data_IF_678767024768
#
_entry.id   IF_678767024768
#
_cell.length_a   1.000
_cell.length_b   1.000
_cell.length_c   1.000
_cell.angle_alpha   90.00
_cell.angle_beta   90.00
_cell.angle_gamma   90.00
#
_symmetry.space_group_name_H-M   'P 1'
#
loop_
_entity.id
_entity.type
_entity.pdbx_description
1 polymer ?
#
# COMPACT_ATOMS: atom_id res chain seq x y z
N UNK A 1 -38.20 -49.88 -1.04
CA UNK A 1 -38.03 -48.48 -1.66
C UNK A 1 -36.87 -48.03 -1.39
N UNK A 2 -36.36 -48.40 -2.99
CA UNK A 2 -34.67 -47.52 -2.99
C UNK A 2 -35.12 -46.33 -4.21
N UNK A 3 -34.39 -45.10 -2.97
CA UNK A 3 -34.82 -43.95 -3.66
C UNK A 3 -33.67 -43.41 -4.09
N UNK A 4 -33.61 -43.01 -5.40
CA UNK A 4 -32.53 -42.36 -6.57
C UNK A 4 -31.95 -41.20 -6.09
N UNK A 5 -30.46 -41.32 -6.07
CA UNK A 5 -29.84 -39.72 -5.60
C UNK A 5 -29.79 -38.32 -6.77
N UNK A 6 -29.71 -37.34 -6.54
CA UNK A 6 -30.88 -36.59 -7.18
C UNK A 6 -29.25 -36.07 -8.43
N UNK A 7 -30.28 -36.06 -9.63
CA UNK A 7 -29.27 -35.71 -10.71
C UNK A 7 -28.70 -34.19 -10.64
N UNK A 8 -27.16 -34.55 -10.64
CA UNK A 8 -26.32 -33.29 -10.80
C UNK A 8 -26.54 -32.64 -12.06
N UNK A 9 -27.48 -31.17 -12.05
CA UNK A 9 -27.34 -30.53 -13.30
C UNK A 9 -26.14 -30.06 -13.29
N UNK A 10 -25.80 -30.63 -14.66
CA UNK A 10 -24.51 -29.97 -15.03
C UNK A 10 -24.55 -28.33 -14.92
N UNK A 11 -23.47 -27.83 -14.50
CA UNK A 11 -22.90 -26.36 -14.43
C UNK A 11 -23.32 -26.07 -15.89
N UNK A 12 -24.19 -25.51 -16.47
CA UNK A 12 -24.09 -24.46 -17.48
C UNK A 12 -23.04 -23.55 -17.40
N UNK A 13 -22.42 -23.93 -18.42
CA UNK A 13 -20.75 -22.81 -18.54
C UNK A 13 -21.63 -21.28 -18.68
N UNK A 14 -20.68 -20.27 -17.95
CA UNK A 14 -21.00 -19.47 -17.10
C UNK A 14 -21.00 -18.80 -18.70
N UNK A 15 -21.94 -17.47 -19.76
CA UNK A 15 -21.30 -16.83 -20.33
C UNK A 15 -20.06 -16.30 -20.49
N UNK A 16 -18.71 -16.74 -21.49
CA UNK A 16 -17.76 -16.01 -21.78
C UNK A 16 -17.72 -14.71 -21.37
N UNK A 17 -16.75 -13.85 -20.33
CA UNK A 17 -16.81 -12.43 -20.19
C UNK A 17 -16.52 -11.85 -21.95
N UNK A 18 -17.28 -10.67 -22.16
CA UNK A 18 -16.77 -10.45 -23.27
C UNK A 18 -15.16 -9.48 -23.53
N UNK A 19 -14.81 -10.19 -24.78
CA UNK A 19 -13.47 -9.76 -24.85
C UNK A 19 -13.51 -8.03 -25.08
N UNK A 20 -13.00 -7.03 -24.40
CA UNK A 20 -13.18 -5.87 -24.43
C UNK A 20 -11.97 -5.66 -25.09
N UNK A 21 -10.80 -5.77 -25.18
CA UNK A 21 -9.59 -6.02 -25.69
C UNK A 21 -9.54 -5.96 -27.28
N UNK A 22 -10.08 -7.23 -27.60
CA UNK A 22 -10.82 -7.15 -28.80
C UNK A 22 -11.65 -6.41 -29.73
N UNK A 23 -12.66 -5.91 -28.90
CA UNK A 23 -13.41 -4.49 -29.45
C UNK A 23 -12.46 -3.71 -29.42
N UNK A 24 -11.75 -3.08 -28.32
CA UNK A 24 -10.87 -1.83 -28.29
C UNK A 24 -10.37 -1.69 -30.01
N UNK A 25 -9.46 -2.52 -30.19
CA UNK A 25 -8.49 -3.32 -31.19
C UNK A 25 -9.58 -2.77 -32.40
N UNK A 26 -10.51 -3.55 -32.81
CA UNK A 26 -11.67 -3.44 -33.64
C UNK A 26 -11.73 -1.92 -33.86
N UNK A 27 -12.47 -1.20 -33.03
CA UNK A 27 -12.83 0.23 -32.90
C UNK A 27 -11.57 1.00 -33.45
N UNK A 28 -10.53 0.68 -32.94
CA UNK A 28 -9.65 1.48 -33.46
C UNK A 28 -9.13 1.31 -34.72
N UNK A 29 -9.01 -0.03 -35.13
CA UNK A 29 -9.00 -0.20 -36.31
C UNK A 29 -9.88 0.25 -37.12
N UNK A 30 -11.00 0.39 -37.22
CA UNK A 30 -12.17 1.29 -38.12
C UNK A 30 -11.90 2.92 -38.16
N UNK A 31 -11.22 3.77 -36.73
CA UNK A 31 -11.15 4.96 -37.06
C UNK A 31 -9.68 5.50 -37.37
N UNK A 32 -8.60 4.50 -37.76
CA UNK A 32 -7.82 4.45 -38.31
C UNK A 32 -8.07 4.41 -39.53
N UNK A 33 -8.70 3.41 -39.96
CA UNK A 33 -9.24 3.25 -41.70
C UNK A 33 -10.22 4.55 -42.27
N UNK A 34 -11.08 5.40 -41.32
CA UNK A 34 -11.36 6.74 -42.15
C UNK A 34 -10.24 7.76 -41.95
N UNK A 35 -8.84 7.74 -41.39
CA UNK A 35 -8.36 8.70 -41.16
C UNK A 35 -7.28 8.53 -42.12
N UNK A 36 -7.37 7.49 -42.82
CA UNK A 36 -6.55 7.10 -44.16
C UNK A 36 -6.37 7.89 -45.48
N UNK A 37 -7.41 8.71 -45.19
CA UNK A 37 -7.54 9.81 -46.20
C UNK A 37 -7.41 11.36 -45.82
N UNK A 38 -6.83 12.04 -46.39
CA UNK A 38 -6.69 13.83 -45.90
C UNK A 38 -7.76 14.54 -45.54
N UNK A 39 -7.52 14.61 -43.85
CA UNK A 39 -8.55 15.11 -43.03
C UNK A 39 -8.93 16.82 -43.43
N UNK A 40 -8.23 16.94 -44.97
CA UNK A 40 -9.08 18.31 -45.18
C UNK A 40 -10.24 17.94 -46.29
N UNK A 41 -10.63 16.97 -46.49
CA UNK A 41 -11.38 16.25 -47.23
C UNK A 41 -12.80 15.54 -46.73
N UNK A 42 -12.39 15.41 -45.21
CA UNK A 42 -13.68 15.04 -44.68
C UNK A 42 -14.97 15.56 -44.49
N UNK A 43 -15.88 14.48 -45.34
CA UNK A 43 -17.46 15.47 -45.44
C UNK A 43 -17.88 15.03 -43.88
N UNK A 44 -18.82 15.58 -44.05
CA UNK A 44 -19.80 15.77 -42.46
C UNK A 44 -20.07 14.34 -41.83
N UNK A 45 -20.00 13.39 -43.08
CA UNK A 45 -21.02 12.17 -42.74
C UNK A 45 -19.77 11.50 -41.77
N UNK A 46 -18.21 11.49 -42.57
CA UNK A 46 -17.10 10.85 -42.16
C UNK A 46 -17.11 11.39 -40.39
N UNK A 47 -16.82 12.82 -40.67
CA UNK A 47 -16.49 13.40 -39.13
C UNK A 47 -17.80 13.09 -38.42
N UNK A 48 -18.72 13.30 -38.36
CA UNK A 48 -19.80 12.30 -37.49
C UNK A 48 -19.34 10.90 -37.15
N UNK A 49 -19.18 10.04 -37.82
CA UNK A 49 -18.56 8.53 -38.02
C UNK A 49 -17.37 8.64 -36.82
N UNK A 50 -16.34 9.04 -37.26
CA UNK A 50 -15.20 9.77 -36.50
C UNK A 50 -15.82 10.15 -34.88
N UNK A 51 -16.74 11.42 -34.90
CA UNK A 51 -17.12 11.41 -33.52
C UNK A 51 -17.40 10.38 -32.75
N UNK A 52 -18.53 9.26 -33.20
CA UNK A 52 -19.37 8.08 -32.90
C UNK A 52 -18.26 7.09 -32.00
N UNK A 53 -17.09 6.93 -33.01
CA UNK A 53 -15.99 5.53 -32.90
C UNK A 53 -15.16 6.38 -31.56
N UNK A 54 -14.74 7.53 -31.76
CA UNK A 54 -14.29 7.88 -30.04
C UNK A 54 -14.86 7.96 -29.39
N UNK A 55 -16.25 7.79 -28.92
CA UNK A 55 -16.98 8.16 -27.85
C UNK A 55 -17.51 6.52 -27.31
N UNK A 56 -17.34 5.79 -27.91
CA UNK A 56 -17.28 4.39 -27.83
C UNK A 56 -15.93 3.87 -27.66
N UNK A 57 -14.89 4.39 -28.05
CA UNK A 57 -13.64 3.72 -27.68
C UNK A 57 -13.53 4.63 -26.45
N UNK A 58 -14.20 5.81 -26.02
CA UNK A 58 -13.63 6.14 -24.61
C UNK A 58 -14.59 5.54 -23.87
N UNK A 59 -15.92 5.17 -23.64
CA UNK A 59 -16.60 4.54 -22.68
C UNK A 59 -16.27 3.24 -22.50
N UNK A 60 -15.19 2.42 -23.94
CA UNK A 60 -15.07 1.25 -23.44
C UNK A 60 -13.78 1.10 -22.60
N UNK A 61 -12.91 1.92 -22.73
CA UNK A 61 -11.82 2.24 -22.10
C UNK A 61 -12.15 2.35 -20.64
N UNK A 62 -13.02 3.39 -20.52
CA UNK A 62 -13.16 3.25 -18.72
C UNK A 62 -14.12 1.99 -17.94
N UNK A 63 -15.09 1.76 -18.49
CA UNK A 63 -15.22 -0.08 -18.84
C UNK A 63 -13.65 -1.19 -18.19
N UNK A 64 -13.06 -0.77 -19.44
CA UNK A 64 -11.78 -2.05 -18.92
C UNK A 64 -10.83 -0.50 -18.11
N UNK A 65 -11.08 0.01 -17.84
CA UNK A 65 -10.43 0.42 -16.51
C UNK A 65 -11.18 0.37 -14.82
N UNK A 66 -12.60 0.13 -15.26
CA UNK A 66 -13.16 -0.74 -13.97
C UNK A 66 -12.92 -1.55 -13.80
N UNK A 67 -13.00 -2.82 -14.94
CA UNK A 67 -13.06 -4.06 -15.02
C UNK A 67 -11.55 -4.65 -14.36
N UNK A 68 -10.42 -3.88 -14.73
CA UNK A 68 -9.17 -3.69 -14.82
C UNK A 68 -9.06 -3.79 -12.82
N UNK A 69 -10.19 -2.24 -12.31
CA UNK A 69 -9.47 -1.97 -10.48
C UNK A 69 -10.52 -2.67 -10.40
N UNK A 70 -11.56 -3.54 -10.75
CA UNK A 70 -12.09 -5.08 -10.12
C UNK A 70 -11.24 -5.96 -10.06
N UNK A 71 -10.80 -6.47 -11.07
CA UNK A 71 -9.46 -7.32 -10.93
C UNK A 71 -8.74 -7.25 -10.23
N UNK A 72 -7.56 -6.26 -9.76
CA UNK A 72 -6.81 -5.49 -8.94
C UNK A 72 -6.94 -6.06 -7.67
N UNK A 73 -8.38 -5.41 -7.27
CA UNK A 73 -9.29 -5.82 -5.94
C UNK A 73 -9.65 -7.00 -5.19
N UNK A 74 -8.89 -8.17 -5.86
CA UNK A 74 -8.74 -9.68 -5.23
C UNK A 74 -7.70 -10.43 -5.62
N UNK A 75 -7.25 -10.81 -5.22
CA UNK A 75 -6.62 -12.02 -5.68
C UNK A 75 -6.74 -13.96 -5.75
N UNK A 76 -6.47 -14.47 -6.80
CA UNK A 76 -6.56 -15.63 -6.27
C UNK A 76 -5.92 -16.74 -5.66
N UNK A 77 -6.02 -17.71 -5.20
CA UNK A 77 -4.67 -18.64 -4.59
C UNK A 77 -3.93 -18.79 -5.44
N UNK A 78 -3.22 -18.63 -7.00
CA UNK A 78 -2.70 -19.12 -7.42
C UNK A 78 -1.90 -18.03 -7.58
N UNK A 79 -2.48 -16.26 -7.32
CA UNK A 79 -1.47 -15.00 -7.19
C UNK A 79 -1.26 -14.83 -5.90
N UNK A 80 -1.61 -15.95 -4.80
CA UNK A 80 -1.20 -15.98 -3.81
C UNK A 80 0.41 -16.71 -3.62
N UNK A 81 0.04 -17.54 -4.16
CA UNK A 81 1.17 -19.19 -4.37
C UNK A 81 2.89 -18.30 -5.12
N UNK A 82 2.06 -17.30 -6.54
CA UNK A 82 3.49 -16.84 -6.80
C UNK A 82 3.77 -15.78 -6.30
N UNK A 83 3.03 -14.81 -4.99
CA UNK A 83 3.54 -14.01 -4.43
C UNK A 83 4.37 -14.36 -3.14
N UNK A 84 3.84 -15.51 -2.48
CA UNK A 84 4.94 -16.64 -1.33
C UNK A 84 6.31 -16.93 -2.20
N UNK A 85 6.20 -17.64 -3.64
CA UNK A 85 7.40 -17.99 -3.87
C UNK A 85 8.57 -16.76 -4.25
N UNK A 86 7.72 -15.82 -5.31
CA UNK A 86 8.35 -14.62 -5.63
C UNK A 86 9.16 -13.41 -5.22
N UNK A 87 8.21 -12.93 -3.97
CA UNK A 87 8.68 -11.75 -3.17
C UNK A 87 8.46 -12.45 -2.07
N UNK A 88 7.70 -12.94 -1.09
CA UNK A 88 8.22 -13.18 0.10
C UNK A 88 9.58 -14.03 0.31
N UNK A 89 9.76 -15.17 -0.97
CA UNK A 89 11.28 -16.07 -1.09
C UNK A 89 11.30 -17.29 -0.39
N UNK A 90 9.77 -17.92 -0.14
CA UNK A 90 9.73 -18.96 0.26
C UNK A 90 9.98 -19.97 -0.29
N UNK A 91 10.56 -21.37 0.08
CA UNK A 91 11.15 -22.85 -1.14
C UNK A 91 9.64 -23.79 -0.88
N UNK A 92 8.92 -23.81 -0.42
CA UNK A 92 7.51 -23.91 -0.35
C UNK A 92 6.43 -23.03 -0.24
N UNK A 93 6.05 -22.14 -1.29
CA UNK A 93 5.12 -21.43 -0.98
C UNK A 93 3.30 -22.01 -0.96
N UNK A 94 3.33 -22.76 -1.13
CA UNK A 94 1.49 -23.55 -0.87
C UNK A 94 1.95 -24.03 0.27
N UNK A 95 2.55 -24.60 1.38
CA UNK A 95 2.78 -24.65 2.62
C UNK A 95 2.85 -23.58 3.39
N UNK A 96 3.47 -22.91 3.18
CA UNK A 96 4.00 -21.55 4.30
C UNK A 96 2.35 -21.00 3.89
N UNK A 97 1.40 -20.47 2.76
CA UNK A 97 0.55 -19.97 2.81
C UNK A 97 -0.53 -21.07 3.67
N UNK A 98 -0.51 -22.35 3.61
CA UNK A 98 -1.58 -22.61 4.29
C UNK A 98 -1.33 -22.43 5.57
N UNK A 99 -0.07 -22.47 6.27
CA UNK A 99 0.48 -22.70 7.25
C UNK A 99 0.14 -21.14 7.96
N UNK A 100 0.01 -20.07 6.95
CA UNK A 100 0.20 -18.67 7.70
C UNK A 100 -1.20 -17.75 7.22
N UNK A 101 -1.88 -18.18 6.26
CA UNK A 101 -3.04 -17.11 5.64
C UNK A 101 -4.10 -18.77 5.48
N UNK A 102 -5.81 -18.10 6.25
CA UNK A 102 -6.46 -18.58 6.04
C UNK A 102 -7.36 -17.78 4.75
N UNK A 103 -7.47 -18.92 3.29
CA UNK A 103 -8.09 -18.30 2.21
C UNK A 103 -9.03 -18.83 1.68
N UNK A 104 -9.68 -19.43 2.86
CA UNK A 104 -11.01 -20.07 2.58
C UNK A 104 -11.96 -18.46 1.82
N UNK A 105 -11.98 -17.52 1.98
CA UNK A 105 -12.52 -16.13 1.45
C UNK A 105 -10.89 -15.38 1.01
N UNK A 106 -11.01 -16.15 -0.27
CA UNK A 106 -8.95 -15.15 -1.10
C UNK A 106 -9.70 -13.60 -1.45
N UNK A 107 -10.95 -12.88 -1.27
CA UNK A 107 -11.41 -11.50 -1.05
C UNK A 107 -10.62 -10.74 0.21
N UNK A 108 -10.72 -11.82 1.10
CA UNK A 108 -10.86 -11.29 2.58
C UNK A 108 -9.43 -11.87 3.26
N UNK A 109 -8.09 -12.22 2.96
CA UNK A 109 -6.89 -13.16 3.35
C UNK A 109 -7.11 -12.67 4.83
N UNK A 110 -6.84 -13.93 5.92
CA UNK A 110 -6.65 -13.49 7.03
C UNK A 110 -5.45 -14.44 7.37
N UNK A 111 -4.30 -13.83 8.12
CA UNK A 111 -3.33 -14.22 8.89
C UNK A 111 -3.96 -14.52 9.97
N UNK A 112 -3.19 -16.24 9.75
CA UNK A 112 -3.54 -17.34 11.42
C UNK A 112 -2.68 -17.10 12.43
N UNK A 113 -1.78 -16.28 12.25
CA UNK A 113 -0.99 -15.54 13.43
C UNK A 113 -1.42 -13.98 13.81
N UNK A 114 -0.54 -13.02 14.76
CA UNK A 114 -0.83 -11.94 14.99
C UNK A 114 0.31 -11.27 14.29
N UNK A 115 1.24 -11.81 13.80
CA UNK A 115 2.23 -10.89 12.96
C UNK A 115 2.78 -12.02 11.56
N UNK A 116 2.74 -11.03 10.87
CA UNK A 116 3.45 -11.47 9.49
C UNK A 116 5.27 -10.73 9.53
N UNK A 117 6.05 -11.36 9.13
CA UNK A 117 7.34 -11.37 9.15
C UNK A 117 7.68 -11.26 7.30
N UNK A 118 8.06 -10.03 6.68
CA UNK A 118 8.50 -10.09 5.58
C UNK A 118 9.74 -9.30 4.95
N UNK A 119 10.85 -9.93 4.13
CA UNK A 119 11.81 -9.38 3.83
C UNK A 119 11.59 -7.95 2.41
N UNK A 120 11.62 -7.08 2.58
CA UNK A 120 11.63 -5.53 1.86
C UNK A 120 12.30 -5.89 0.89
N UNK A 121 13.58 -6.49 0.76
CA UNK A 121 14.72 -6.42 -0.43
C UNK A 121 14.01 -7.33 -1.25
N UNK A 122 12.85 -8.24 -1.29
CA UNK A 122 12.28 -8.60 -2.56
C UNK A 122 11.03 -8.19 -2.53
N UNK A 123 10.32 -8.17 -1.80
CA UNK A 123 8.87 -7.06 -1.48
C UNK A 123 8.59 -6.17 -2.29
N UNK A 124 7.40 -6.37 -3.07
CA UNK A 124 7.06 -5.29 -4.60
C UNK A 124 5.48 -4.66 -4.08
N UNK A 125 5.15 -5.96 -3.68
CA UNK A 125 3.65 -5.19 -3.31
C UNK A 125 3.03 -6.27 -2.02
N UNK A 126 1.31 -5.83 -1.77
CA UNK A 126 0.76 -6.44 -0.51
C UNK A 126 -0.43 -7.38 -1.23
N UNK A 127 -0.75 -8.34 -1.20
CA UNK A 127 -2.00 -9.18 -1.32
C UNK A 127 -3.19 -7.57 -0.77
N UNK A 128 -4.03 -7.59 -1.97
CA UNK A 128 -5.12 -6.82 -1.85
C UNK A 128 -5.86 -7.53 -0.35
N UNK A 129 -6.87 -6.69 0.12
CA UNK A 129 -7.80 -6.75 1.35
C UNK A 129 -6.88 -7.70 2.33
N UNK A 130 -5.86 -7.78 2.69
CA UNK A 130 -4.85 -8.88 3.31
C UNK A 130 -4.43 -7.86 4.93
N UNK A 131 -5.33 -8.49 6.18
CA UNK A 131 -5.44 -7.58 7.45
C UNK A 131 -4.34 -8.20 8.19
N UNK A 132 -3.33 -7.08 8.47
CA UNK A 132 -2.06 -7.80 8.65
C UNK A 132 -2.28 -6.92 10.28
N UNK A 133 -2.46 -7.33 11.16
CA UNK A 133 -2.56 -6.89 13.06
C UNK A 133 -1.11 -6.13 13.58
N UNK A 134 -0.16 -7.11 13.19
CA UNK A 134 1.22 -6.74 13.40
C UNK A 134 2.38 -7.09 12.29
N UNK A 135 2.82 -5.95 11.22
CA UNK A 135 3.71 -6.46 9.99
C UNK A 135 5.42 -6.22 10.37
N UNK A 136 6.00 -7.22 10.68
CA UNK A 136 7.51 -7.15 10.84
C UNK A 136 8.15 -7.08 9.68
N UNK A 137 8.98 -5.91 8.98
CA UNK A 137 9.94 -5.92 7.82
C UNK A 137 11.22 -5.95 8.36
N UNK A 138 12.06 -6.93 7.47
CA UNK A 138 13.36 -7.01 7.65
C UNK A 138 13.62 -6.56 6.64
N UNK A 139 15.32 -6.44 5.99
CA UNK A 139 16.04 -5.60 5.09
C UNK A 139 16.63 -4.25 5.32
N UNK A 140 17.65 -4.70 5.52
CA UNK A 140 18.52 -3.22 5.43
C UNK A 140 18.19 -2.42 4.29
N UNK A 141 17.48 -2.79 3.28
CA UNK A 141 16.74 -1.93 1.95
C UNK A 141 15.85 -2.95 1.23
N UNK A 142 15.17 -1.99 0.71
CA UNK A 142 13.91 -2.80 0.35
C UNK A 142 14.17 -2.24 -1.44
N UNK A 143 12.74 -3.28 -1.71
CA UNK A 143 12.56 -2.80 -3.76
C UNK A 143 12.27 -1.62 -3.90
N UNK A 144 12.48 -1.09 -4.83
CA UNK A 144 12.30 0.43 -4.97
C UNK A 144 10.73 0.36 -5.71
N UNK A 145 10.43 -0.84 -6.40
CA UNK A 145 9.26 -1.00 -6.69
C UNK A 145 7.82 -1.41 -5.45
N UNK A 146 8.43 -1.34 -4.44
CA UNK A 146 7.23 -1.38 -3.43
C UNK A 146 6.10 -0.41 -2.93
N UNK A 147 5.00 -1.25 -3.16
CA UNK A 147 4.00 -0.29 -3.07
C UNK A 147 3.13 -0.94 -1.95
N UNK A 148 2.90 0.09 -0.67
CA UNK A 148 1.82 0.14 -0.09
C UNK A 148 0.38 0.12 0.21
N UNK A 149 -0.24 -0.44 0.61
CA UNK A 149 -1.84 0.32 0.50
C UNK A 149 -1.60 1.30 1.02
N UNK A 150 -2.66 2.40 0.47
CA UNK A 150 -2.77 3.77 0.75
C UNK A 150 -3.54 3.64 2.70
N UNK A 151 -3.95 2.55 2.66
CA UNK A 151 -4.75 2.37 4.52
C UNK A 151 -3.84 1.21 5.38
N UNK A 152 -3.41 1.08 6.29
CA UNK A 152 -2.63 0.25 6.79
C UNK A 152 -3.65 -0.01 7.80
N UNK A 153 -4.39 -0.93 8.14
CA UNK A 153 -5.20 -1.15 9.58
C UNK A 153 -4.34 -1.72 10.23
N UNK A 154 -3.19 -2.43 9.90
CA UNK A 154 -2.43 -2.44 11.38
C UNK A 154 -1.43 -1.66 11.85
N UNK A 155 -0.15 -2.61 13.06
CA UNK A 155 0.84 -1.91 13.52
C UNK A 155 2.11 -2.59 12.31
N UNK A 156 3.10 -1.88 11.93
CA UNK A 156 4.06 -1.51 11.12
C UNK A 156 5.57 -1.51 11.69
N UNK A 157 6.53 -2.68 12.22
CA UNK A 157 7.41 -2.38 12.74
C UNK A 157 8.46 -2.88 11.66
N UNK A 158 9.83 -1.65 11.03
CA UNK A 158 10.86 -1.79 10.78
C UNK A 158 12.28 -2.27 11.35
N UNK A 159 12.57 -3.85 11.72
CA UNK A 159 14.00 -4.63 12.19
C UNK A 159 14.91 -3.52 11.52
N UNK A 160 15.46 -3.74 10.28
CA UNK A 160 16.67 -3.57 9.92
C UNK A 160 17.07 -2.63 9.13
N UNK A 161 15.94 -1.88 8.83
CA UNK A 161 15.79 -0.96 7.50
C UNK A 161 16.48 0.32 8.07
N UNK A 162 17.94 0.67 6.92
CA UNK A 162 19.10 1.74 7.50
C UNK A 162 19.38 2.51 6.62
N UNK A 163 18.99 1.98 5.19
CA UNK A 163 19.03 2.81 3.80
C UNK A 163 17.16 2.47 3.85
N UNK A 164 16.75 4.19 3.67
CA UNK A 164 15.43 4.55 4.07
C UNK A 164 15.16 5.59 2.88
N UNK A 165 15.94 6.11 2.11
CA UNK A 165 16.04 7.13 1.36
C UNK A 165 15.29 6.76 0.27
N UNK A 166 14.00 7.58 0.08
CA UNK A 166 12.79 7.48 -0.95
C UNK A 166 11.65 6.33 -0.36
N UNK A 167 12.30 5.52 1.11
CA UNK A 167 11.02 4.45 1.09
C UNK A 167 9.80 4.98 1.87
N UNK A 168 8.89 4.82 1.18
CA UNK A 168 7.16 5.34 0.94
C UNK A 168 6.48 4.21 1.91
N UNK A 169 6.02 5.03 3.35
CA UNK A 169 4.91 4.48 3.94
C UNK A 169 3.79 4.93 3.38
N UNK A 170 2.45 3.86 3.94
CA UNK A 170 1.07 3.86 3.87
C UNK A 170 0.73 6.11 3.94
N UNK A 171 0.01 5.95 3.62
CA UNK A 171 -0.57 7.31 4.06
C UNK A 171 -1.26 7.23 5.62
N UNK A 172 -1.71 6.00 5.80
CA UNK A 172 -2.03 5.89 7.18
C UNK A 172 -2.15 4.40 7.59
N UNK A 173 -1.74 4.95 8.83
CA UNK A 173 -1.56 3.94 9.40
C UNK A 173 -2.50 3.69 10.81
N UNK A 174 -3.23 3.11 10.69
CA UNK A 174 -4.34 2.82 12.32
C UNK A 174 -3.94 2.35 13.58
N UNK A 175 -2.81 1.88 13.81
CA UNK A 175 -2.39 1.13 14.94
C UNK A 175 -0.60 2.08 15.21
N UNK A 176 0.05 1.22 15.32
CA UNK A 176 1.82 1.76 15.20
C UNK A 176 2.79 1.65 14.48
N UNK A 177 3.74 2.66 14.29
CA UNK A 177 4.72 2.71 13.65
C UNK A 177 5.92 2.71 14.46
N UNK A 178 6.65 1.49 14.32
CA UNK A 178 8.09 1.25 15.06
C UNK A 178 9.23 1.37 13.87
N UNK A 179 10.02 2.22 13.98
CA UNK A 179 11.54 2.18 13.41
C UNK A 179 12.89 2.10 14.01
N UNK A 180 13.07 0.20 13.93
CA UNK A 180 14.09 0.01 15.19
C UNK A 180 15.34 0.36 14.74
N UNK A 181 15.87 0.21 13.68
CA UNK A 181 17.20 0.75 12.93
C UNK A 181 17.54 1.74 12.23
N UNK A 182 16.79 2.67 12.00
CA UNK A 182 16.81 4.18 11.41
C UNK A 182 17.07 5.31 12.53
N UNK A 183 18.70 5.44 12.05
CA UNK A 183 19.24 6.11 12.73
C UNK A 183 19.56 7.36 12.04
N UNK A 184 18.68 7.50 10.54
CA UNK A 184 18.44 8.84 9.76
C UNK A 184 17.73 8.92 9.07
N UNK A 185 17.09 9.92 8.72
CA UNK A 185 15.31 9.90 8.67
C UNK A 185 15.32 10.60 7.48
N UNK A 186 16.19 10.75 6.20
CA UNK A 186 16.58 12.02 5.21
C UNK A 186 15.93 11.13 4.05
N UNK A 187 14.94 11.74 3.33
CA UNK A 187 14.32 10.80 2.15
C UNK A 187 13.60 9.83 2.34
N UNK A 188 12.46 10.02 3.90
CA UNK A 188 11.59 9.20 4.82
C UNK A 188 10.42 9.90 4.17
N UNK A 189 9.43 9.14 3.49
CA UNK A 189 7.76 9.40 2.94
C UNK A 189 7.33 8.93 4.19
N UNK A 190 6.78 9.54 5.58
CA UNK A 190 6.10 9.00 6.67
C UNK A 190 4.76 9.19 6.28
N UNK A 191 3.73 8.53 6.63
CA UNK A 191 2.35 8.82 6.85
C UNK A 191 1.76 10.00 7.16
N UNK A 192 0.87 10.10 6.68
CA UNK A 192 0.58 11.55 7.13
C UNK A 192 -0.58 12.00 8.38
N UNK A 193 -0.98 10.18 8.83
CA UNK A 193 -1.57 9.73 9.54
C UNK A 193 -1.31 8.60 10.45
N UNK A 194 -0.48 8.35 12.02
CA UNK A 194 -0.68 7.26 12.74
C UNK A 194 -1.66 7.39 13.95
N UNK A 195 -2.38 6.15 14.02
CA UNK A 195 -3.91 6.04 14.80
C UNK A 195 -3.63 6.40 16.57
N UNK A 196 -2.01 5.73 16.33
CA UNK A 196 -1.55 5.31 18.11
C UNK A 196 -0.16 6.28 18.05
N UNK A 197 0.85 5.62 18.08
CA UNK A 197 2.38 5.63 18.86
C UNK A 197 3.42 5.54 17.56
N UNK A 198 4.23 7.05 17.45
CA UNK A 198 5.33 6.40 16.44
C UNK A 198 6.64 6.43 17.36
N UNK A 199 7.92 5.39 17.53
CA UNK A 199 8.83 5.44 18.05
C UNK A 199 9.74 4.88 17.02
N UNK A 200 10.86 5.66 18.15
CA UNK A 200 12.08 6.06 16.88
C UNK A 200 13.13 5.21 18.59
N UNK A 201 13.91 3.85 17.85
CA UNK A 201 14.57 3.53 19.20
C UNK A 201 15.62 4.01 18.86
N UNK A 202 16.09 3.94 17.68
CA UNK A 202 17.68 4.67 17.69
C UNK A 202 18.25 5.70 16.71
N UNK A 203 17.11 6.12 16.75
CA UNK A 203 16.95 8.01 15.62
C UNK A 203 18.17 9.13 16.58
N UNK A 204 19.16 8.94 16.48
CA UNK A 204 19.92 10.37 16.99
C UNK A 204 19.90 11.69 16.43
N UNK A 205 19.70 11.52 15.08
CA UNK A 205 19.87 12.81 14.24
C UNK A 205 18.65 12.94 13.55
N UNK A 206 17.71 14.35 14.03
CA UNK A 206 16.41 14.29 13.06
C UNK A 206 16.21 15.27 11.95
N UNK A 207 17.72 15.27 11.43
CA UNK A 207 18.12 16.28 10.20
C UNK A 207 17.30 15.40 9.14
N UNK A 208 16.18 16.47 8.22
CA UNK A 208 15.38 15.67 7.16
C UNK A 208 14.65 14.71 7.63
N UNK A 209 14.13 14.87 8.75
CA UNK A 209 12.70 13.98 9.51
C UNK A 209 11.70 14.72 9.04
N UNK A 210 11.03 14.33 8.50
CA UNK A 210 9.65 14.91 8.48
C UNK A 210 8.24 13.84 8.71
N UNK A 211 8.13 13.85 9.60
CA UNK A 211 6.87 13.75 11.20
C UNK A 211 5.73 13.62 10.14
N UNK A 212 4.62 12.53 10.63
CA UNK A 212 3.15 12.53 10.37
C UNK A 212 2.83 14.00 10.66
N UNK A 213 1.71 14.67 10.12
CA UNK A 213 1.35 15.57 10.86
C UNK A 213 0.38 14.76 11.91
N UNK A 214 -0.37 14.15 12.45
CA UNK A 214 -1.37 13.59 12.98
C UNK A 214 -0.62 12.17 14.03
N UNK A 215 -0.60 11.94 15.01
CA UNK A 215 -0.49 11.54 15.89
C UNK A 215 -1.13 10.82 16.96
N UNK A 216 -1.74 9.89 17.16
CA UNK A 216 -3.31 10.20 18.17
C UNK A 216 -2.68 10.34 19.27
N UNK A 217 -2.09 9.31 19.71
CA UNK A 217 -1.12 8.73 21.26
C UNK A 217 -0.45 9.51 21.49
N UNK A 218 1.25 8.37 21.39
CA UNK A 218 2.35 9.18 21.75
C UNK A 218 3.37 9.17 20.77
N UNK A 219 4.55 9.84 20.56
CA UNK A 219 5.49 10.19 19.93
C UNK A 219 7.21 9.64 20.70
N UNK A 220 7.79 8.61 20.62
CA UNK A 220 8.75 8.55 20.61
C UNK A 220 9.81 8.62 20.49
N UNK A 221 10.97 9.31 20.93
CA UNK A 221 12.65 9.02 20.62
C UNK A 221 13.30 8.38 22.04
N UNK A 222 13.70 7.45 21.73
CA UNK A 222 15.06 6.73 22.80
C UNK A 222 15.91 7.50 22.92
N UNK A 223 16.58 7.46 21.58
CA UNK A 223 18.40 8.12 21.74
C UNK A 223 18.47 9.34 20.95
N UNK A 224 17.67 10.17 20.68
CA UNK A 224 17.70 11.59 20.19
C UNK A 224 18.62 12.03 21.08
N UNK A 225 19.58 12.71 20.85
CA UNK A 225 20.75 13.59 20.89
C UNK A 225 20.97 15.54 20.80
N UNK A 226 20.10 15.56 19.85
CA UNK A 226 19.59 16.99 19.39
C UNK A 226 18.68 17.04 18.83
N UNK A 227 17.62 18.84 18.42
CA UNK A 227 16.84 18.90 18.63
C UNK A 227 17.03 19.62 16.91
N UNK A 228 17.89 19.90 16.47
CA UNK A 228 18.54 20.37 15.09
C UNK A 228 17.51 20.21 13.99
N UNK A 229 16.97 21.12 13.17
CA UNK A 229 16.15 20.09 12.04
C UNK A 229 14.93 19.26 12.56
N UNK A 230 14.25 18.89 14.23
CA UNK A 230 13.25 18.58 14.61
C UNK A 230 11.92 19.61 14.32
N UNK A 231 10.97 18.89 13.51
CA UNK A 231 10.29 19.57 13.64
C UNK A 231 8.93 18.87 13.89
N UNK A 232 8.03 18.75 14.70
CA UNK A 232 7.07 18.35 15.44
C UNK A 232 5.94 18.02 14.56
N UNK A 233 4.82 17.26 14.91
CA UNK A 233 3.29 16.84 14.10
C UNK A 233 2.66 18.17 14.76
N UNK A 234 2.10 18.39 14.13
CA UNK A 234 0.55 18.91 14.49
C UNK A 234 -0.28 18.77 15.29
N UNK A 235 -0.43 17.75 15.62
CA UNK A 235 -1.30 16.92 16.87
C UNK A 235 -0.56 15.83 16.72
N UNK A 236 -0.26 15.45 18.30
CA UNK A 236 -0.24 14.46 19.47
C UNK A 236 -0.99 14.55 20.30
N UNK A 237 -1.96 13.29 20.23
CA UNK A 237 -2.79 13.08 21.62
C UNK A 237 -2.12 12.69 22.95
N UNK A 238 -1.65 11.97 23.21
CA UNK A 238 -0.90 12.09 24.38
C UNK A 238 0.85 12.94 24.16
N UNK A 239 1.28 11.84 24.92
CA UNK A 239 2.94 12.64 25.23
C UNK A 239 4.21 12.30 24.23
N UNK A 240 4.63 13.13 24.27
CA UNK A 240 5.97 13.24 23.43
C UNK A 240 7.34 12.78 24.37
N UNK A 241 7.70 11.84 24.49
CA UNK A 241 8.68 11.35 25.07
C UNK A 241 10.16 11.15 24.54
N UNK A 242 11.11 11.42 25.38
CA UNK A 242 12.44 12.08 24.88
C UNK A 242 13.78 11.83 26.17
N UNK A 243 13.74 10.15 25.81
CA UNK A 243 14.33 9.18 26.64
C UNK A 243 16.26 9.98 27.34
N UNK A 244 16.37 10.53 26.20
CA UNK A 244 17.89 10.74 26.24
C UNK A 244 18.49 12.28 26.00
N UNK A 245 16.80 13.03 26.02
CA UNK A 245 17.28 14.38 25.79
C UNK A 245 17.73 15.37 26.92
N UNK A 246 18.38 16.31 27.15
CA UNK A 246 18.84 17.12 28.08
C UNK A 246 17.39 17.74 28.76
N UNK A 247 16.97 18.10 29.75
CA UNK A 247 16.01 19.21 29.82
C UNK A 247 16.45 20.13 29.59
N UNK A 248 17.24 20.83 29.25
CA UNK A 248 17.46 22.26 28.42
C UNK A 248 16.99 22.62 27.08
N UNK A 249 17.04 20.97 26.21
CA UNK A 249 16.97 21.12 24.86
C UNK A 249 15.22 20.78 25.19
N UNK A 250 14.53 19.94 25.84
CA UNK A 250 12.77 19.63 26.00
C UNK A 250 12.68 20.89 26.75
N UNK A 251 12.74 22.05 27.46
CA UNK A 251 12.32 23.20 27.66
C UNK A 251 12.90 24.57 26.25
N UNK A 252 13.74 24.01 25.75
CA UNK A 252 13.69 24.88 24.21
C UNK A 252 12.83 24.36 23.28
N UNK A 253 12.03 22.77 23.17
CA UNK A 253 10.92 22.50 22.26
C UNK A 253 9.80 23.49 22.84
N UNK A 254 9.53 22.95 24.04
CA UNK A 254 8.22 23.52 24.46
C UNK A 254 8.04 24.83 24.53
N UNK A 255 9.02 26.10 24.33
CA UNK A 255 8.95 27.29 24.06
C UNK A 255 8.54 27.74 22.03
N UNK A 256 9.50 26.91 21.65
CA UNK A 256 9.12 26.36 19.77
C UNK A 256 8.10 26.28 19.70
N UNK A 257 7.32 24.99 20.51
CA UNK A 257 5.42 24.45 19.85
C UNK A 257 5.39 24.59 21.03
N UNK A 258 4.40 25.54 21.94
CA UNK A 258 3.80 26.02 22.81
C UNK A 258 2.64 25.08 22.76
N UNK A 259 1.87 24.51 21.38
CA UNK A 259 1.11 23.65 21.41
C UNK A 259 0.81 22.38 22.45
N UNK A 260 2.42 22.02 22.62
CA UNK A 260 2.77 20.93 23.05
C UNK A 260 3.47 20.58 24.57
N UNK A 261 3.64 22.04 24.87
CA UNK A 261 4.43 22.03 25.93
C UNK A 261 4.02 21.76 27.37
N UNK A 262 3.11 20.49 27.22
CA UNK A 262 2.50 20.27 28.55
C UNK A 262 2.71 18.37 28.43
N UNK A 263 3.02 18.27 26.81
CA UNK A 263 2.92 16.81 26.19
C UNK A 263 4.67 16.28 26.39
N UNK A 264 5.41 17.51 26.15
CA UNK A 264 6.85 16.99 26.18
C UNK A 264 7.90 16.75 27.31
N UNK A 265 7.96 15.05 27.49
CA UNK A 265 8.33 14.67 29.20
C UNK A 265 10.00 14.23 28.43
#
# INVERSE_FOLDING_TARGET
MQEEPPTIQSLESAPSEPDHEKELINLQAQLEAIQVGDVNELNNKDRARILDLLKQIESLQEKMKVVKQEKEKYWDKEQFIEWARDEVGVENAEEWLDATLDLSDCSHPRLKSESLTLDLSKLKRFPPNLRILYLRLNGQKFSQDLEFPENFHGSIETIDLTDADGFNFPNRIEINLVLQSLTLAEGVNFPDYIGKTLIFPNLTNPRGLKLPNYIGNHLIFNDLKTIKGLVLPDYVGGTIIFDCLSEKRKEKLKKMYPQHADKIE
#
